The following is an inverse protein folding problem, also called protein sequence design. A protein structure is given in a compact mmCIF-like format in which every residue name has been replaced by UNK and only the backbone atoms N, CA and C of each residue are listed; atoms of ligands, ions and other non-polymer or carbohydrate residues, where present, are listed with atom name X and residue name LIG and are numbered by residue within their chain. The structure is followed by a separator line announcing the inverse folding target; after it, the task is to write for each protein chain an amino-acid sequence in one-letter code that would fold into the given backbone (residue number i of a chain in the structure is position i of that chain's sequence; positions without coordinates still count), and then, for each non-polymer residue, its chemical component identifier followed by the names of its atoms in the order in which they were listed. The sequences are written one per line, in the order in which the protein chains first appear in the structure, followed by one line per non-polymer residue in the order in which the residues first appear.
data_IF_628054211827
#
_entry.id   IF_628054211827
#
_cell.length_a   1.000
_cell.length_b   1.000
_cell.length_c   1.000
_cell.angle_alpha   90.00
_cell.angle_beta   90.00
_cell.angle_gamma   90.00
#
_symmetry.space_group_name_H-M   'P 1'
#
loop_
_entity.id
_entity.type
_entity.pdbx_description
1 polymer ?
#
# COMPACT_ATOMS: atom_id res chain seq x y z
N UNK A 1 -1.11 7.57 -22.67
CA UNK A 1 0.06 6.40 -21.68
C UNK A 1 -0.64 4.74 -22.70
N UNK A 2 0.01 3.91 -23.22
CA UNK A 2 0.21 2.81 -23.60
C UNK A 2 -1.06 2.30 -23.11
N UNK A 3 -2.25 1.11 -23.74
CA UNK A 3 -2.68 -0.02 -22.69
C UNK A 3 -1.01 -0.92 -22.91
N UNK A 4 -0.21 -1.03 -24.38
CA UNK A 4 1.35 -1.82 -24.24
C UNK A 4 1.98 -1.64 -23.00
N UNK A 5 2.09 -2.38 -22.34
CA UNK A 5 3.21 -1.84 -20.90
C UNK A 5 2.95 -1.24 -19.91
N UNK A 6 1.48 -1.63 -19.60
CA UNK A 6 0.80 -1.20 -18.27
C UNK A 6 1.05 -2.30 -16.96
N UNK A 7 1.83 -1.89 -15.84
CA UNK A 7 2.09 -2.50 -15.02
C UNK A 7 0.53 -3.44 -14.29
N UNK A 8 1.01 -4.41 -14.44
CA UNK A 8 -0.33 -5.68 -14.21
C UNK A 8 -0.89 -5.18 -12.39
N UNK A 9 -2.27 -5.44 -12.81
CA UNK A 9 -2.95 -4.84 -11.20
C UNK A 9 -4.52 -4.80 -11.17
N UNK A 10 -5.21 -5.49 -10.05
CA UNK A 10 -6.91 -5.83 -10.39
C UNK A 10 -7.64 -4.44 -10.28
N UNK A 11 -7.07 -3.16 -10.72
CA UNK A 11 -8.25 -1.56 -10.98
C UNK A 11 -7.51 -1.04 -11.36
N UNK A 12 -8.46 -0.03 -11.37
CA UNK A 12 -8.14 1.71 -12.23
C UNK A 12 -7.67 1.12 -13.73
N UNK A 13 -6.57 2.20 -14.20
CA UNK A 13 -6.46 1.72 -15.78
C UNK A 13 -5.52 0.71 -16.17
N UNK A 14 -5.32 0.14 -15.01
CA UNK A 14 -4.52 -1.36 -15.66
C UNK A 14 -5.44 -2.87 -15.51
N UNK A 15 -6.87 -2.30 -15.77
CA UNK A 15 -7.97 -3.39 -16.29
C UNK A 15 -8.21 -2.56 -17.73
N UNK A 16 -8.44 -1.85 -18.10
CA UNK A 16 -8.45 -0.93 -19.68
C UNK A 16 -7.43 -1.36 -20.81
N UNK A 17 -8.61 -1.90 -21.62
CA UNK A 17 -7.95 -2.81 -23.20
C UNK A 17 -7.22 -1.40 -24.13
N UNK A 18 -7.83 -0.12 -23.90
CA UNK A 18 -7.29 1.11 -24.61
C UNK A 18 -6.54 2.17 -23.90
N UNK A 19 -5.91 2.54 -24.99
CA UNK A 19 -4.90 3.89 -24.39
C UNK A 19 -5.76 5.12 -23.54
N UNK A 20 -4.92 5.15 -22.39
CA UNK A 20 -5.97 6.72 -21.70
C UNK A 20 -4.74 7.75 -21.52
N UNK A 21 -5.77 8.74 -21.69
CA UNK A 21 -4.71 10.18 -21.36
C UNK A 21 -5.08 10.76 -19.88
N UNK A 22 -4.44 10.87 -19.14
CA UNK A 22 -5.07 11.20 -17.93
C UNK A 22 -3.49 12.58 -17.25
N UNK A 23 -4.48 13.22 -16.68
CA UNK A 23 -3.60 14.40 -16.10
C UNK A 23 -3.24 13.87 -14.27
N UNK A 24 -1.75 14.30 -14.44
CA UNK A 24 -1.28 13.98 -13.31
C UNK A 24 -1.94 14.11 -11.97
N UNK A 25 -3.08 14.82 -11.81
CA UNK A 25 -3.87 14.89 -10.63
C UNK A 25 -4.72 13.60 -10.72
N UNK A 26 -5.10 13.08 -11.66
CA UNK A 26 -5.79 12.02 -11.44
C UNK A 26 -5.42 10.71 -11.49
N UNK A 27 -4.04 10.95 -11.98
CA UNK A 27 -3.49 9.61 -11.32
C UNK A 27 -2.99 9.63 -10.23
N UNK A 28 -3.30 10.78 -9.02
CA UNK A 28 -2.79 10.64 -8.24
C UNK A 28 -4.07 10.35 -7.47
N UNK A 29 -5.34 10.05 -7.78
CA UNK A 29 -6.37 10.11 -7.02
C UNK A 29 -6.33 8.75 -7.42
N UNK A 30 -6.01 7.61 -8.53
CA UNK A 30 -6.34 6.37 -8.74
C UNK A 30 -5.24 5.74 -7.96
N UNK A 31 -4.12 5.89 -8.00
CA UNK A 31 -2.84 5.75 -6.97
C UNK A 31 -3.38 5.32 -5.47
N UNK A 32 -4.19 6.57 -4.95
CA UNK A 32 -4.52 7.09 -3.53
C UNK A 32 -5.93 5.97 -3.50
N UNK A 33 -6.62 6.37 -4.01
CA UNK A 33 -7.95 5.53 -3.93
C UNK A 33 -8.66 4.18 -3.91
N UNK A 34 -7.54 3.74 -5.33
CA UNK A 34 -7.81 2.35 -5.46
C UNK A 34 -6.25 1.62 -5.62
N UNK A 35 -5.40 2.13 -5.18
CA UNK A 35 -3.88 1.76 -5.42
C UNK A 35 -3.72 1.22 -6.86
N UNK A 36 -3.44 1.86 -7.92
CA UNK A 36 -3.25 1.57 -9.22
C UNK A 36 -2.12 1.40 -9.16
N UNK A 37 -1.54 0.35 -9.77
CA UNK A 37 -0.55 0.38 -9.77
C UNK A 37 0.64 0.97 -11.30
N UNK A 38 -0.25 1.07 -12.11
CA UNK A 38 0.67 1.63 -13.77
C UNK A 38 0.83 3.34 -13.80
N UNK A 39 -0.20 3.49 -12.77
CA UNK A 39 -0.13 5.21 -12.35
C UNK A 39 0.89 5.30 -11.33
N UNK A 40 1.21 4.84 -10.50
CA UNK A 40 1.87 4.29 -9.20
C UNK A 40 3.43 4.51 -9.94
N UNK A 41 3.79 3.65 -10.97
CA UNK A 41 4.88 3.91 -11.51
C UNK A 41 4.90 4.72 -12.68
N UNK A 42 4.07 5.38 -12.86
CA UNK A 42 4.17 6.62 -13.85
C UNK A 42 4.53 7.42 -13.42
N UNK A 43 4.04 7.83 -11.81
CA UNK A 43 4.28 9.07 -11.24
C UNK A 43 5.63 8.42 -10.79
N UNK A 44 6.11 7.39 -10.40
CA UNK A 44 7.57 7.17 -9.49
C UNK A 44 8.44 7.39 -10.71
N UNK A 45 8.55 6.86 -11.97
CA UNK A 45 9.00 7.41 -12.76
C UNK A 45 9.27 8.72 -13.01
N UNK A 46 8.30 9.57 -13.14
CA UNK A 46 8.26 11.13 -12.81
C UNK A 46 9.15 11.79 -12.46
N UNK A 47 8.86 11.47 -11.01
CA UNK A 47 9.93 12.22 -9.56
C UNK A 47 11.08 11.41 -9.73
N UNK A 48 11.37 10.21 -9.79
CA UNK A 48 12.53 9.33 -9.24
C UNK A 48 12.35 9.29 -7.90
N UNK A 49 12.89 7.33 -7.81
CA UNK A 49 13.08 6.75 -6.27
C UNK A 49 14.47 7.37 -6.00
N UNK A 50 15.15 8.03 -6.18
CA UNK A 50 16.03 8.84 -5.34
C UNK A 50 15.47 10.29 -4.47
N UNK A 51 14.47 10.99 -5.54
CA UNK A 51 13.47 11.95 -4.87
C UNK A 51 12.62 11.93 -4.09
N UNK A 52 12.37 10.30 -3.82
CA UNK A 52 11.13 9.92 -2.85
C UNK A 52 11.74 9.59 -1.71
N UNK A 53 13.24 8.41 -2.05
CA UNK A 53 13.71 8.38 -0.54
C UNK A 53 14.51 9.81 -0.24
N UNK A 54 15.00 10.85 -0.66
CA UNK A 54 15.70 12.31 -0.35
C UNK A 54 14.62 12.73 0.13
N UNK A 55 13.32 12.60 -0.17
CA UNK A 55 12.03 13.28 0.70
C UNK A 55 12.19 12.14 2.13
N UNK A 56 11.92 10.96 1.95
CA UNK A 56 11.63 10.56 3.52
C UNK A 56 12.66 10.80 3.97
N UNK A 57 13.74 11.03 3.86
CA UNK A 57 14.90 11.16 4.84
C UNK A 57 14.89 12.53 5.34
N UNK A 58 14.43 13.65 4.48
CA UNK A 58 14.52 14.89 5.08
C UNK A 58 12.44 15.24 6.11
N UNK A 59 12.16 14.19 5.50
CA UNK A 59 10.80 14.43 6.67
C UNK A 59 11.04 13.46 8.12
N UNK A 60 12.70 12.67 7.98
CA UNK A 60 12.80 12.22 9.47
C UNK A 60 12.72 10.37 8.85
N UNK A 61 11.85 9.76 7.99
CA UNK A 61 11.45 8.62 8.12
C UNK A 61 12.87 7.75 7.35
N UNK A 62 13.47 7.32 8.22
CA UNK A 62 14.74 6.48 8.00
C UNK A 62 14.22 5.36 7.77
N UNK A 63 13.69 4.43 8.16
CA UNK A 63 13.35 3.19 7.60
C UNK A 63 12.71 3.06 6.06
N UNK A 64 12.44 4.25 5.82
CA UNK A 64 11.46 4.30 4.18
C UNK A 64 12.26 4.48 3.47
N UNK A 65 12.14 3.27 2.81
CA UNK A 65 12.96 3.19 1.61
C UNK A 65 12.51 2.24 0.28
N UNK A 66 12.70 3.02 -0.65
CA UNK A 66 11.69 2.33 -2.07
C UNK A 66 13.55 2.17 -3.04
N UNK A 67 13.43 1.00 -3.62
CA UNK A 67 14.49 -0.07 -3.79
C UNK A 67 14.20 0.11 -5.02
N UNK A 68 13.05 -0.53 -5.72
CA UNK A 68 12.44 0.24 -6.92
C UNK A 68 11.19 0.38 -7.58
N UNK A 69 11.04 0.61 -8.86
CA UNK A 69 9.11 0.47 -9.28
C UNK A 69 8.62 -0.69 -8.93
N UNK A 70 7.15 -0.51 -9.06
CA UNK A 70 6.42 -1.39 -8.84
C UNK A 70 6.28 -3.05 -9.43
N UNK A 71 6.69 -2.28 -10.85
CA UNK A 71 6.86 -3.26 -12.01
C UNK A 71 7.99 -4.08 -12.13
N UNK A 72 9.23 -3.50 -11.66
CA UNK A 72 10.43 -4.36 -11.30
C UNK A 72 10.07 -5.21 -9.98
N UNK A 73 9.72 -4.56 -9.07
CA UNK A 73 9.65 -5.68 -7.62
C UNK A 73 8.66 -6.59 -8.11
N UNK A 74 7.83 -6.66 -9.01
CA UNK A 74 6.75 -7.70 -8.73
C UNK A 74 7.54 -8.32 -10.24
N UNK A 75 8.68 -8.18 -11.25
CA UNK A 75 8.97 -8.67 -11.99
C UNK A 75 10.35 -9.77 -11.42
N UNK A 76 10.67 -9.10 -10.45
CA UNK A 76 11.57 -10.08 -9.25
C UNK A 76 11.06 -11.17 -8.84
N UNK A 77 9.65 -10.99 -8.14
CA UNK A 77 8.68 -12.12 -7.55
C UNK A 77 8.89 -12.67 -8.44
N UNK A 78 8.45 -12.57 -9.74
CA UNK A 78 8.03 -14.01 -10.81
C UNK A 78 9.41 -14.73 -10.98
N UNK A 79 10.66 -14.13 -11.10
CA UNK A 79 12.18 -14.44 -11.55
C UNK A 79 12.35 -15.55 -10.02
N UNK A 80 12.20 -15.02 -9.03
CA UNK A 80 12.29 -15.36 -7.66
C UNK A 80 11.66 -16.44 -7.39
N UNK A 81 10.28 -17.10 -8.10
CA UNK A 81 9.60 -18.41 -7.97
C UNK A 81 9.80 -19.60 -9.52
N UNK A 82 10.57 -18.88 -10.51
CA UNK A 82 10.60 -19.77 -11.60
C UNK A 82 10.53 -18.97 -12.82
N UNK A 83 9.78 -17.96 -12.92
CA UNK A 83 9.11 -17.51 -14.22
C UNK A 83 10.27 -16.17 -14.64
N UNK A 84 9.92 -15.88 -15.76
CA UNK A 84 10.69 -14.85 -16.78
C UNK A 84 9.92 -13.70 -16.15
N UNK A 85 8.79 -13.12 -15.64
CA UNK A 85 8.08 -12.19 -14.82
C UNK A 85 7.06 -11.97 -14.04
N UNK A 86 6.86 -11.61 -13.80
CA UNK A 86 5.40 -11.82 -13.04
C UNK A 86 4.34 -12.08 -13.42
N UNK A 87 4.16 -10.81 -15.55
CA UNK A 87 3.00 -11.68 -15.57
C UNK A 87 3.13 -13.43 -16.38
N UNK A 88 3.98 -13.51 -16.46
CA UNK A 88 4.67 -14.77 -16.79
C UNK A 88 4.16 -16.14 -16.04
N UNK A 89 4.15 -15.67 -14.41
CA UNK A 89 3.72 -16.00 -13.40
C UNK A 89 2.39 -16.67 -13.32
N UNK A 90 1.67 -15.29 -13.61
CA UNK A 90 0.36 -15.21 -13.33
C UNK A 90 -0.55 -16.58 -14.43
N UNK A 91 0.26 -16.39 -15.28
CA UNK A 91 -0.12 -17.52 -16.82
C UNK A 91 0.18 -19.01 -16.39
N UNK A 92 1.42 -18.96 -15.94
CA UNK A 92 1.74 -20.18 -15.58
C UNK A 92 0.99 -20.81 -13.97
N UNK A 93 0.98 -19.97 -12.96
CA UNK A 93 -0.38 -20.53 -12.17
C UNK A 93 -1.34 -21.12 -12.72
N UNK A 94 -2.13 -20.53 -13.30
CA UNK A 94 -3.14 -20.88 -14.10
C UNK A 94 -3.81 -22.06 -14.14
N UNK A 95 -2.40 -22.92 -14.84
CA UNK A 95 -2.16 -24.34 -15.16
C UNK A 95 -1.29 -25.39 -14.36
N UNK A 96 -0.74 -24.87 -13.36
CA UNK A 96 -0.23 -25.89 -12.47
C UNK A 96 -0.56 -26.30 -11.63
N UNK A 97 0.28 -27.75 -10.89
CA UNK A 97 -0.37 -28.52 -10.14
C UNK A 97 -0.58 -27.47 -8.87
N UNK A 98 -1.21 -28.42 -7.76
CA UNK A 98 -0.82 -27.96 -6.34
C UNK A 98 0.47 -28.31 -5.97
N UNK A 99 1.03 -29.41 -6.22
CA UNK A 99 2.82 -28.76 -5.72
C UNK A 99 3.55 -28.17 -6.03
N UNK A 100 3.33 -28.01 -7.37
CA UNK A 100 4.06 -26.59 -8.35
C UNK A 100 4.18 -25.44 -7.23
N UNK A 101 2.68 -25.44 -7.15
CA UNK A 101 1.68 -23.97 -6.27
C UNK A 101 2.78 -24.37 -4.91
N UNK A 102 2.75 -25.22 -4.50
CA UNK A 102 3.19 -24.85 -3.02
C UNK A 102 5.05 -24.91 -3.26
N UNK A 103 5.55 -25.70 -3.78
CA UNK A 103 6.87 -25.29 -4.34
C UNK A 103 7.37 -23.71 -4.30
N UNK A 104 6.25 -23.31 -6.09
CA UNK A 104 6.26 -21.53 -5.78
C UNK A 104 6.45 -20.60 -4.04
N UNK A 105 5.25 -21.11 -3.63
CA UNK A 105 4.84 -20.71 -2.81
C UNK A 105 5.95 -20.33 -1.20
N UNK A 106 6.83 -21.73 -0.98
CA UNK A 106 8.09 -21.78 -0.55
C UNK A 106 9.47 -20.51 -0.70
N UNK A 107 9.47 -20.50 -2.17
CA UNK A 107 10.53 -19.92 -2.57
C UNK A 107 10.03 -18.44 -2.85
N UNK A 108 8.34 -17.92 -3.20
CA UNK A 108 7.91 -16.38 -2.61
C UNK A 108 8.14 -16.19 -1.44
N UNK A 109 8.14 -16.82 -0.12
CA UNK A 109 8.56 -16.72 1.49
C UNK A 109 10.00 -16.04 1.19
N UNK A 110 10.49 -16.98 0.76
CA UNK A 110 12.26 -16.12 0.65
C UNK A 110 12.46 -14.89 -0.75
N UNK A 111 11.15 -14.92 -1.23
CA UNK A 111 11.90 -13.51 -2.29
C UNK A 111 12.12 -12.15 -2.07
N UNK A 112 13.12 -11.67 -2.81
CA UNK A 112 13.98 -10.18 -2.93
C UNK A 112 12.39 -9.39 -2.29
N UNK A 113 11.76 -9.37 -2.84
CA UNK A 113 10.06 -8.30 -2.36
C UNK A 113 9.87 -8.42 -1.34
N UNK A 114 9.63 -9.78 0.04
CA UNK A 114 9.87 -9.63 0.72
C UNK A 114 10.83 -9.74 2.16
N UNK A 115 12.33 -9.68 1.58
CA UNK A 115 12.94 -9.21 2.51
C UNK A 115 13.44 -7.63 2.11
N UNK A 116 13.41 -7.11 3.52
CA UNK A 116 13.28 -5.35 3.72
C UNK A 116 15.20 -5.32 3.66
N UNK A 117 15.56 -6.26 3.48
CA UNK A 117 17.28 -5.77 3.02
C UNK A 117 17.51 -5.88 1.64
N UNK A 118 16.70 -6.19 0.88
CA UNK A 118 16.48 -6.38 -0.76
C UNK A 118 15.67 -6.01 -1.17
N UNK A 119 14.30 -5.40 -0.58
CA UNK A 119 12.97 -4.97 -1.60
C UNK A 119 13.10 -3.54 -0.52
N UNK A 120 12.14 -2.90 -1.27
CA UNK A 120 11.45 -1.37 -0.39
C UNK A 120 10.79 -1.85 0.92
N UNK A 121 11.03 -1.30 1.71
CA UNK A 121 10.50 -1.07 2.92
C UNK A 121 10.28 -0.15 3.82
N UNK A 122 9.30 -0.02 4.73
CA UNK A 122 8.82 1.10 6.08
C UNK A 122 9.16 0.60 7.27
N UNK A 123 9.14 0.89 7.93
CA UNK A 123 8.48 0.82 9.37
C UNK A 123 6.97 1.24 9.79
N UNK A 124 5.97 0.66 10.30
CA UNK A 124 4.82 1.27 11.45
C UNK A 124 4.78 2.84 11.50
N UNK A 125 6.20 3.21 12.59
CA UNK A 125 5.97 4.29 13.18
C UNK A 125 6.51 5.46 11.96
N UNK A 126 7.44 5.42 11.26
CA UNK A 126 8.03 5.82 10.20
C UNK A 126 6.39 6.67 9.18
N UNK A 127 5.10 5.07 8.87
CA UNK A 127 4.41 5.99 8.77
C UNK A 127 3.07 6.73 9.11
N UNK A 128 3.59 6.15 10.71
CA UNK A 128 2.51 7.01 11.90
C UNK A 128 3.16 8.50 11.77
N UNK A 129 4.54 8.82 11.44
CA UNK A 129 4.96 9.91 11.39
C UNK A 129 5.04 10.56 10.17
N UNK A 130 5.02 10.41 9.29
CA UNK A 130 4.23 10.70 7.88
C UNK A 130 2.82 11.28 7.39
N UNK A 131 2.25 10.62 8.66
CA UNK A 131 0.68 10.98 9.20
C UNK A 131 0.72 11.57 9.85
N UNK A 132 1.20 11.86 10.93
CA UNK A 132 1.47 13.36 10.92
C UNK A 132 2.06 14.49 11.09
N UNK A 133 2.74 14.38 9.83
CA UNK A 133 3.63 15.23 9.23
C UNK A 133 2.01 15.87 7.89
N UNK A 134 1.56 14.96 7.14
CA UNK A 134 0.25 15.27 6.18
C UNK A 134 -0.58 16.01 7.46
N UNK A 135 -0.60 15.39 8.40
CA UNK A 135 -2.10 16.57 9.15
C UNK A 135 -2.07 17.08 9.42
N UNK A 136 -0.24 17.70 9.90
CA UNK A 136 -0.25 18.78 10.46
C UNK A 136 0.69 20.52 9.46
N UNK A 137 0.08 19.80 8.02
CA UNK A 137 0.65 20.77 6.97
C UNK A 137 2.10 21.08 7.20
N UNK A 138 3.08 19.68 7.82
CA UNK A 138 4.53 19.58 7.66
C UNK A 138 5.26 18.88 6.55
N UNK A 139 4.58 17.89 6.06
CA UNK A 139 5.32 17.06 4.99
C UNK A 139 5.36 18.18 3.98
N UNK A 140 4.74 18.97 3.66
CA UNK A 140 4.89 19.72 2.47
C UNK A 140 4.04 21.02 2.41
N UNK A 141 4.10 21.42 1.07
CA UNK A 141 2.69 22.41 0.46
C UNK A 141 1.72 21.93 1.20
N UNK A 142 0.98 23.08 2.22
CA UNK A 142 -0.65 23.37 2.80
C UNK A 142 -1.53 22.78 1.70
N UNK A 143 -1.42 23.13 0.75
CA UNK A 143 -2.32 22.51 -0.56
C UNK A 143 -2.21 21.35 -0.91
N UNK A 144 -0.92 20.53 -1.09
CA UNK A 144 -0.80 19.45 -1.37
C UNK A 144 -1.18 18.04 -0.08
N UNK A 145 -0.82 18.89 1.20
CA UNK A 145 -1.10 17.42 2.11
C UNK A 145 -2.45 17.68 2.22
N UNK A 146 -3.54 18.65 2.05
CA UNK A 146 -5.13 19.08 2.06
C UNK A 146 -5.29 17.94 1.47
N UNK A 147 -4.49 18.14 -0.12
CA UNK A 147 -5.31 17.13 -1.63
C UNK A 147 -5.09 15.42 -1.24
N UNK A 148 -3.76 15.18 -0.42
CA UNK A 148 -3.40 14.27 -0.37
C UNK A 148 -4.57 13.62 1.20
N UNK A 149 -4.92 13.91 2.39
CA UNK A 149 -5.84 14.51 2.99
C UNK A 149 -7.21 13.86 2.39
N UNK A 150 -7.93 14.61 1.31
CA UNK A 150 -8.91 14.35 0.65
C UNK A 150 -8.60 13.23 -0.45
N UNK A 151 -8.21 12.91 -0.71
CA UNK A 151 -7.79 11.39 -1.44
C UNK A 151 -7.74 10.35 -0.70
N UNK A 152 -7.13 9.99 0.54
CA UNK A 152 -7.04 9.18 1.25
C UNK A 152 -9.03 9.13 2.03
N UNK A 153 -9.16 9.98 1.73
CA UNK A 153 -10.88 10.06 2.53
C UNK A 153 -11.40 9.32 1.96
N UNK A 154 -10.84 9.22 0.66
CA UNK A 154 -11.91 8.40 -0.74
C UNK A 154 -11.71 7.31 -0.66
N UNK A 155 -10.92 6.16 -0.08
CA UNK A 155 -9.83 5.31 0.00
C UNK A 155 -11.35 3.85 0.20
N UNK A 156 -11.71 3.23 -1.46
CA UNK A 156 -12.64 2.22 -1.80
C UNK A 156 -11.99 1.03 -0.68
N UNK A 157 -11.32 0.53 0.14
CA UNK A 157 -10.92 -0.39 0.62
C UNK A 157 -11.41 0.30 1.86
N UNK A 158 -13.07 -0.75 2.46
CA UNK A 158 -13.32 0.10 3.70
C UNK A 158 -13.12 -1.71 4.67
N UNK A 159 -12.92 -2.63 4.62
CA UNK A 159 -12.62 -4.05 4.78
C UNK A 159 -11.04 -3.84 5.87
N UNK A 160 -10.51 -3.01 6.40
CA UNK A 160 -9.74 -3.08 7.49
C UNK A 160 -9.71 -2.21 8.21
N UNK A 161 -8.84 -0.93 8.35
CA UNK A 161 -8.78 0.10 9.51
C UNK A 161 -10.27 0.72 9.67
N UNK A 162 -10.77 0.65 8.55
CA UNK A 162 -12.42 1.56 9.11
C UNK A 162 -13.82 0.22 9.49
N UNK A 163 -12.89 -1.21 8.90
CA UNK A 163 -13.92 -2.28 9.62
C UNK A 163 -13.99 -2.03 11.31
N UNK A 164 -13.31 -1.20 12.21
CA UNK A 164 -13.22 -1.35 13.36
C UNK A 164 -13.84 -0.37 13.88
N UNK A 165 -14.46 0.64 12.79
CA UNK A 165 -15.25 2.25 13.86
C UNK A 165 -16.46 2.28 12.69
N UNK A 166 -17.53 2.91 13.03
CA UNK A 166 -18.74 3.36 12.91
C UNK A 166 -19.00 4.78 12.71
N UNK A 167 -19.70 4.82 11.60
CA UNK A 167 -20.28 6.28 12.17
C UNK A 167 -20.62 7.10 13.38
N UNK A 168 -20.17 8.44 13.97
CA UNK A 168 -19.69 9.19 13.16
C UNK A 168 -18.33 9.20 13.06
N UNK A 169 -17.57 8.38 13.59
CA UNK A 169 -15.69 8.08 13.18
C UNK A 169 -15.61 7.94 11.14
N UNK A 170 -14.80 8.88 11.47
CA UNK A 170 -14.20 8.91 9.77
C UNK A 170 -12.98 8.57 9.77
N UNK A 171 -12.30 7.53 8.74
CA UNK A 171 -11.55 7.14 8.54
C UNK A 171 -10.45 7.47 6.90
N UNK A 172 -9.30 8.13 7.22
CA UNK A 172 -8.99 8.16 5.94
C UNK A 172 -7.68 7.08 5.66
N UNK A 173 -7.25 6.68 4.62
CA UNK A 173 -6.54 5.32 4.60
C UNK A 173 -5.64 5.25 3.66
N UNK A 174 -4.60 4.39 3.70
CA UNK A 174 -4.10 3.97 2.35
C UNK A 174 -3.42 2.45 2.65
N UNK A 175 -4.23 1.60 1.72
CA UNK A 175 -3.80 -0.06 1.76
C UNK A 175 -3.21 -0.33 1.02
N UNK A 176 -1.78 -1.61 1.39
CA UNK A 176 -1.26 -2.40 0.67
C UNK A 176 -1.59 -3.69 0.73
N UNK A 177 -1.10 -4.23 -0.33
CA UNK A 177 -0.62 -5.73 -0.12
C UNK A 177 0.29 -6.44 -1.49
N UNK A 178 0.99 -7.49 -0.88
CA UNK A 178 1.42 -8.02 -1.65
C UNK A 178 1.88 -9.60 -1.89
N UNK A 179 1.72 -9.87 -2.71
CA UNK A 179 1.57 -11.59 -3.12
C UNK A 179 0.90 -12.32 -2.08
N UNK A 180 -0.42 -11.69 -1.27
CA UNK A 180 -1.03 -12.84 -0.11
C UNK A 180 -0.22 -12.86 0.88
N UNK A 181 1.11 -12.29 0.93
CA UNK A 181 2.13 -12.50 2.43
C UNK A 181 1.98 -11.13 3.28
N UNK A 182 1.90 -10.04 2.53
CA UNK A 182 2.10 -9.41 3.04
C UNK A 182 0.60 -8.14 3.37
N UNK A 183 0.27 -7.94 4.34
CA UNK A 183 -1.06 -6.61 4.19
C UNK A 183 -0.64 -5.78 5.05
N UNK A 184 -1.25 -4.28 4.87
CA UNK A 184 -0.71 -3.48 5.72
C UNK A 184 -1.70 -2.39 5.04
N UNK A 185 -2.00 -1.61 6.53
CA UNK A 185 -2.97 -0.31 6.10
C UNK A 185 -2.68 0.43 6.88
N UNK A 186 -2.47 1.76 7.03
CA UNK A 186 -2.08 3.30 7.36
C UNK A 186 -3.31 4.10 6.96
N UNK A 187 -3.20 4.94 8.05
CA UNK A 187 -4.47 6.00 8.45
C UNK A 187 -4.82 6.84 9.20
N UNK A 188 -5.62 7.96 9.31
CA UNK A 188 -6.07 8.69 10.17
C UNK A 188 -7.62 8.72 10.97
N UNK A 189 -7.83 8.00 11.90
CA UNK A 189 -8.97 8.06 12.68
C UNK A 189 -9.75 9.37 13.21
N UNK A 190 -10.80 9.67 12.45
CA UNK A 190 -11.13 11.49 12.80
C UNK A 190 -12.35 10.88 13.91
N UNK A 191 -12.21 11.20 15.01
CA UNK A 191 -13.80 11.06 15.99
C UNK A 191 -14.33 12.45 16.11
N UNK A 192 -15.64 12.54 16.31
CA UNK A 192 -17.12 13.85 16.33
C UNK A 192 -16.46 14.31 17.45
N UNK A 193 -15.52 14.33 18.70
CA UNK A 193 -15.26 15.39 19.59
C UNK A 193 -13.97 16.27 19.02
N UNK A 194 -13.46 16.07 17.76
CA UNK A 194 -12.13 16.44 17.23
C UNK A 194 -10.85 15.69 17.27
N UNK A 195 -10.90 15.17 18.66
CA UNK A 195 -9.67 14.28 18.34
C UNK A 195 -9.48 13.46 16.99
N UNK A 196 -7.75 13.13 16.73
CA UNK A 196 -7.57 12.25 15.81
C UNK A 196 -6.66 11.20 16.11
N UNK A 197 -6.65 9.95 15.88
CA UNK A 197 -5.53 9.42 16.18
C UNK A 197 -4.76 8.66 14.36
N UNK A 198 -3.71 8.76 14.57
CA UNK A 198 -2.68 7.97 13.40
C UNK A 198 -2.37 6.64 13.54
N UNK A 199 -2.80 5.73 12.46
CA UNK A 199 -2.68 4.46 12.66
C UNK A 199 -1.83 3.85 11.98
N UNK A 200 -1.00 3.00 11.79
CA UNK A 200 0.05 1.86 10.63
C UNK A 200 0.13 0.91 11.37
N UNK A 201 -0.78 -0.34 10.39
CA UNK A 201 -0.65 -1.82 10.63
C UNK A 201 -0.28 -2.63 9.64
N UNK A 202 0.98 -3.50 10.33
CA UNK A 202 1.31 -4.30 9.02
C UNK A 202 0.98 -5.54 9.66
N UNK A 203 1.03 -6.74 8.87
CA UNK A 203 0.57 -8.29 8.97
C UNK A 203 1.36 -8.61 7.50
N UNK A 204 2.50 -10.02 8.27
CA UNK A 204 2.70 -11.18 7.59
C UNK A 204 2.31 -12.20 7.73
N UNK A 205 1.70 -13.17 6.78
CA UNK A 205 0.90 -14.23 6.43
C UNK A 205 1.62 -15.52 5.99
N UNK A 206 1.41 -16.48 5.92
CA UNK A 206 1.67 -17.45 4.35
C UNK A 206 0.82 -17.26 3.56
N UNK A 207 1.04 -17.88 2.30
CA UNK A 207 0.24 -17.69 1.10
C UNK A 207 -0.47 -18.66 1.56
N UNK A 208 -1.90 -18.67 0.74
CA UNK A 208 -3.42 -18.96 1.32
C UNK A 208 -4.02 -19.06 2.74
N UNK A 209 -3.62 -17.97 3.28
CA UNK A 209 -3.92 -17.64 4.59
C UNK A 209 -5.51 -16.66 4.59
N UNK A 210 -6.08 -16.78 5.31
CA UNK A 210 -7.96 -15.91 5.28
C UNK A 210 -7.37 -14.55 4.93
N UNK A 211 -7.80 -13.98 3.69
CA UNK A 211 -7.52 -12.56 3.72
C UNK A 211 -8.38 -11.81 4.49
N UNK A 212 -9.77 -12.09 4.83
CA UNK A 212 -10.89 -11.82 4.81
C UNK A 212 -10.60 -11.52 6.32
N UNK A 213 -10.32 -12.44 7.00
CA UNK A 213 -10.18 -12.41 8.64
C UNK A 213 -8.53 -11.15 8.88
N UNK A 214 -7.35 -11.74 8.22
CA UNK A 214 -6.46 -11.00 8.66
C UNK A 214 -6.85 -9.28 7.91
N UNK A 215 -7.37 -9.06 7.31
CA UNK A 215 -7.75 -7.76 6.78
C UNK A 215 -9.12 -7.07 8.16
N UNK A 216 -9.46 -8.35 8.93
CA UNK A 216 -10.66 -7.57 10.09
C UNK A 216 -10.09 -7.34 11.00
N UNK A 217 -8.90 -8.51 11.38
CA UNK A 217 -7.55 -8.40 12.54
C UNK A 217 -7.45 -6.55 12.25
N UNK A 218 -6.92 -6.34 10.84
CA UNK A 218 -6.20 -5.22 11.46
C UNK A 218 -6.91 -4.06 11.67
N UNK A 219 -8.14 -3.91 11.40
CA UNK A 219 -9.50 -2.78 12.09
C UNK A 219 -9.69 -3.43 13.28
N UNK A 220 -9.54 -4.30 13.95
CA UNK A 220 -9.44 -5.12 15.26
C UNK A 220 -8.47 -4.34 15.90
N UNK A 221 -7.53 -4.65 15.77
CA UNK A 221 -6.08 -3.68 16.29
C UNK A 221 -6.12 -2.84 16.38
N UNK A 222 -6.65 -1.82 15.45
CA UNK A 222 -6.78 -0.21 15.47
C UNK A 222 -7.79 0.14 16.07
N UNK A 223 -8.78 -0.62 16.46
CA UNK A 223 -9.80 0.13 17.27
C UNK A 223 -9.31 -0.48 18.54
N UNK A 224 -8.94 -1.44 19.17
CA UNK A 224 -8.35 -1.20 20.47
C UNK A 224 -7.39 -0.42 20.88
N UNK A 225 -6.16 -0.13 20.29
CA UNK A 225 -5.39 0.93 20.15
C UNK A 225 -5.84 2.26 20.90
N UNK A 226 -6.71 2.29 19.93
CA UNK A 226 -7.16 4.02 20.16
C UNK A 226 -8.39 3.81 21.45
N UNK A 227 -9.09 3.13 21.23
CA UNK A 227 -9.36 2.75 23.17
C UNK A 227 -9.06 2.68 23.87
N UNK A 228 -7.75 1.82 24.03
CA UNK A 228 -6.12 2.37 25.11
C UNK A 228 -5.97 4.00 25.44
N UNK A 229 -5.44 4.30 24.18
CA UNK A 229 -5.24 5.87 23.89
C UNK A 229 -6.41 6.67 24.77
N UNK A 230 -7.62 6.81 24.19
CA UNK A 230 -8.79 7.27 24.97
C UNK A 230 -9.00 7.47 26.38
N UNK A 231 -8.64 6.09 26.79
CA UNK A 231 -8.43 5.95 28.20
C UNK A 231 -7.71 6.90 29.54
N UNK A 232 -6.28 6.74 28.68
CA UNK A 232 -4.80 7.70 28.74
C UNK A 232 -5.22 8.82 28.90
N UNK A 233 -5.85 9.69 28.37
CA UNK A 233 -5.85 10.94 27.78
C UNK A 233 -7.28 11.35 28.61
N UNK A 234 -7.69 10.61 29.02
CA UNK A 234 -9.12 11.08 29.95
C UNK A 234 -8.67 10.64 31.68
#
# INVERSE_FOLDING_TARGET
MSAAGRTPGPVGISLLDDDAVLSWRDMVILMLTVSDNHTTDVLLRRVGVEAVNATAARLGLTDTVIESDLQTMLDSVGQDIGCASWKDSVAWAAGASADELARANERLLASRALDPLRGSRTAPRDMVDLLRLIWSDRAGPTAACRRVRAAMAKQLTRHRIASGFRRPVQVAAKSGSLVGVVRNEIGVISCPDGRRYAAAVFTRSRPGSDDVAISAAIGTATARAVATLRQEGS
#
